data_IF_450606615074
#
_entry.id   IF_450606615074
#
_cell.length_a   1.000
_cell.length_b   1.000
_cell.length_c   1.000
_cell.angle_alpha   90.00
_cell.angle_beta   90.00
_cell.angle_gamma   90.00
#
_symmetry.space_group_name_H-M   'P 1'
#
loop_
_entity.id
_entity.type
_entity.pdbx_description
1 polymer ?
#
# COMPACT_ATOMS: atom_id res chain seq x y z
N UNK A 1 17.88 -12.96 5.69
CA UNK A 1 17.23 -12.95 6.89
C UNK A 1 16.67 -10.98 7.52
N UNK A 2 15.88 -10.87 7.01
CA UNK A 2 14.94 -9.22 7.36
C UNK A 2 15.65 -9.03 8.41
N UNK A 3 16.24 -8.15 9.09
CA UNK A 3 16.75 -7.29 10.20
C UNK A 3 15.44 -6.82 10.54
N UNK A 4 14.74 -7.30 11.77
CA UNK A 4 13.62 -6.23 12.28
C UNK A 4 13.88 -5.40 13.34
N UNK A 5 13.38 -4.08 13.04
CA UNK A 5 13.80 -3.01 14.20
C UNK A 5 12.61 -2.73 14.78
N UNK A 6 13.10 -1.95 15.96
CA UNK A 6 11.85 -1.39 16.90
C UNK A 6 11.24 0.11 16.26
N UNK A 7 10.46 0.24 16.56
CA UNK A 7 9.93 0.99 16.41
C UNK A 7 10.90 2.76 16.13
N UNK A 8 11.53 2.99 17.59
CA UNK A 8 12.55 4.00 18.29
C UNK A 8 13.73 4.36 16.89
N UNK A 9 14.01 2.90 16.28
CA UNK A 9 15.21 2.29 15.88
C UNK A 9 14.76 3.15 14.16
N UNK A 10 13.83 3.00 13.80
CA UNK A 10 12.96 2.88 11.99
C UNK A 10 12.84 3.92 12.33
N UNK A 11 12.36 4.93 13.54
CA UNK A 11 12.61 6.34 13.35
C UNK A 11 13.94 7.15 13.38
N UNK A 12 14.82 6.38 13.86
CA UNK A 12 16.08 7.39 13.81
C UNK A 12 16.81 7.01 12.58
N UNK A 13 16.46 5.86 11.75
CA UNK A 13 17.08 5.73 10.44
C UNK A 13 16.53 6.76 9.30
N UNK A 14 15.12 6.88 9.71
CA UNK A 14 14.12 7.32 8.81
C UNK A 14 13.88 9.05 9.29
N UNK A 15 14.13 9.53 9.95
CA UNK A 15 14.09 10.91 9.74
C UNK A 15 15.37 11.78 11.00
N UNK A 16 15.41 12.53 10.53
CA UNK A 16 16.91 13.20 10.99
C UNK A 16 16.40 13.60 12.56
N UNK A 17 14.86 14.28 12.49
CA UNK A 17 14.42 14.53 14.00
C UNK A 17 13.63 13.45 14.57
N UNK A 18 13.79 12.17 15.77
CA UNK A 18 12.85 11.56 15.57
C UNK A 18 11.38 11.71 16.53
N UNK A 19 10.23 11.77 15.79
CA UNK A 19 9.26 11.83 16.47
C UNK A 19 8.85 10.90 18.13
N UNK A 20 8.11 11.25 18.67
CA UNK A 20 8.21 10.64 19.93
C UNK A 20 7.52 9.06 19.95
N UNK A 21 7.83 8.20 20.82
CA UNK A 21 7.42 6.75 21.06
C UNK A 21 5.89 6.62 20.88
N UNK A 22 4.91 7.22 21.84
CA UNK A 22 3.48 7.89 21.58
C UNK A 22 3.07 7.91 20.02
N UNK A 23 3.71 8.61 19.66
CA UNK A 23 2.87 9.20 18.05
C UNK A 23 3.46 8.32 17.02
N UNK A 24 4.86 7.40 17.16
CA UNK A 24 4.93 5.98 16.49
C UNK A 24 3.90 5.15 16.64
N UNK A 25 3.58 4.85 17.79
CA UNK A 25 2.81 3.89 18.54
C UNK A 25 1.34 4.34 18.05
N UNK A 26 0.90 5.21 17.90
CA UNK A 26 0.02 6.51 17.02
C UNK A 26 -0.27 5.93 15.73
N UNK A 27 0.81 5.91 14.96
CA UNK A 27 0.76 5.58 13.55
C UNK A 27 0.39 4.46 13.18
N UNK A 28 0.96 3.66 14.35
CA UNK A 28 0.90 1.99 13.83
C UNK A 28 -0.45 1.68 14.06
N UNK A 29 -1.64 2.13 14.81
CA UNK A 29 -2.98 1.94 15.08
C UNK A 29 -3.78 2.72 14.11
N UNK A 30 -3.39 3.72 13.46
CA UNK A 30 -3.74 4.30 12.40
C UNK A 30 -3.40 3.56 11.32
N UNK A 31 -2.58 2.88 11.04
CA UNK A 31 -2.30 2.41 9.77
C UNK A 31 -1.54 3.03 8.90
N UNK A 32 -1.02 4.29 9.71
CA UNK A 32 0.36 4.81 8.45
C UNK A 32 1.31 4.30 8.31
N UNK A 33 1.86 3.12 8.79
CA UNK A 33 3.24 2.27 8.52
C UNK A 33 2.93 0.86 7.42
N UNK A 34 3.55 1.21 6.19
CA UNK A 34 3.50 0.22 5.63
C UNK A 34 4.98 -0.41 5.00
N UNK A 35 4.99 -1.78 5.07
CA UNK A 35 4.02 -2.91 5.89
C UNK A 35 3.99 -2.35 6.57
N UNK A 36 2.93 -3.63 7.16
CA UNK A 36 1.97 -3.22 8.45
C UNK A 36 3.25 -4.32 9.92
N UNK A 37 3.61 -3.29 10.99
CA UNK A 37 4.55 -3.91 11.66
C UNK A 37 3.69 -5.11 12.38
N UNK A 38 4.46 -5.98 13.26
CA UNK A 38 4.08 -7.13 13.77
C UNK A 38 4.26 -6.89 15.31
N UNK A 39 3.05 -7.35 15.91
CA UNK A 39 3.39 -6.88 17.51
C UNK A 39 3.85 -8.35 18.30
N UNK A 40 5.63 -8.49 18.88
CA UNK A 40 5.87 -9.09 19.04
C UNK A 40 6.13 -8.71 20.37
N UNK A 41 5.07 -10.23 21.89
CA UNK A 41 4.97 -9.38 22.65
C UNK A 41 4.43 -7.66 23.08
N UNK A 42 5.13 -7.32 23.63
CA UNK A 42 4.95 -5.88 24.13
C UNK A 42 5.30 -4.50 23.36
N UNK A 43 6.22 -5.06 21.70
CA UNK A 43 6.87 -4.38 21.24
C UNK A 43 6.61 -4.37 19.90
N UNK A 44 6.51 -3.72 18.43
CA UNK A 44 6.27 -3.52 17.62
C UNK A 44 7.55 -3.55 16.62
N UNK A 45 7.54 -4.60 16.07
CA UNK A 45 8.71 -5.01 15.03
C UNK A 45 8.42 -4.67 13.52
N UNK A 46 9.27 -3.82 13.03
CA UNK A 46 8.67 -3.40 12.23
C UNK A 46 10.24 -3.48 10.67
N UNK A 47 10.18 -3.86 9.66
CA UNK A 47 11.12 -4.17 8.23
C UNK A 47 11.76 -2.73 8.07
N UNK A 48 13.04 -2.73 7.84
CA UNK A 48 13.87 -1.41 7.64
C UNK A 48 13.40 -0.68 6.53
N UNK A 49 13.00 -1.39 5.72
CA UNK A 49 12.11 -0.82 3.90
C UNK A 49 10.74 -0.16 4.41
N UNK A 50 10.34 -0.07 5.43
CA UNK A 50 8.90 0.42 5.94
C UNK A 50 8.63 1.75 5.78
N UNK A 51 7.88 2.30 4.79
CA UNK A 51 7.54 3.73 4.79
C UNK A 51 6.26 4.03 5.37
N UNK A 52 6.40 5.59 6.15
CA UNK A 52 5.20 5.90 6.43
C UNK A 52 4.53 6.30 5.19
N UNK A 53 3.11 6.42 5.76
CA UNK A 53 1.99 6.17 4.11
C UNK A 53 0.71 7.07 5.19
N UNK A 54 0.63 8.25 4.46
CA UNK A 54 -0.57 9.64 5.32
C UNK A 54 -1.87 8.97 4.37
N UNK A 55 -2.86 8.24 4.28
CA UNK A 55 -4.17 8.33 4.15
C UNK A 55 -5.13 9.06 3.54
N UNK A 56 -4.89 10.43 3.93
CA UNK A 56 -5.44 11.03 3.25
C UNK A 56 -4.79 11.22 1.61
N UNK A 57 -3.17 11.42 1.41
CA UNK A 57 -3.48 11.55 -0.03
C UNK A 57 -3.96 10.22 -0.90
N UNK A 58 -4.71 10.63 -1.52
CA UNK A 58 -5.54 10.04 -2.35
C UNK A 58 -4.94 9.34 -3.39
N UNK A 59 -3.35 9.33 -3.39
CA UNK A 59 -2.52 8.86 -4.38
C UNK A 59 -2.02 7.58 -3.64
N UNK A 60 -2.67 6.37 -3.09
CA UNK A 60 -2.59 5.45 -2.75
C UNK A 60 -2.91 4.07 -3.56
N UNK A 61 -3.38 4.55 -5.04
CA UNK A 61 -3.16 3.88 -5.67
C UNK A 61 -1.85 3.40 -6.49
N UNK A 62 -1.56 2.30 -5.94
CA UNK A 62 -0.35 1.90 -7.08
C UNK A 62 -0.79 1.65 -8.48
N UNK A 63 -0.37 2.74 -9.21
CA UNK A 63 -0.10 2.40 -10.61
C UNK A 63 -0.02 1.16 -11.22
N UNK A 64 -1.01 0.31 -11.10
CA UNK A 64 -0.81 -0.75 -11.50
C UNK A 64 0.61 -1.12 -12.53
N UNK A 65 1.73 -1.34 -11.89
CA UNK A 65 3.31 -1.78 -12.69
C UNK A 65 2.70 -2.56 -13.48
N UNK A 66 2.17 -2.03 -15.13
CA UNK A 66 2.14 -2.65 -16.09
C UNK A 66 1.29 -4.14 -16.05
N UNK A 67 0.34 -3.96 -15.77
CA UNK A 67 -1.05 -5.24 -16.45
C UNK A 67 -1.01 -4.78 -17.80
N UNK A 68 -0.16 -5.51 -18.62
CA UNK A 68 -0.13 -5.28 -20.09
C UNK A 68 -1.94 -6.57 -20.13
N UNK A 69 -2.69 -5.59 -19.62
CA UNK A 69 -4.11 -5.71 -20.27
C UNK A 69 -4.10 -6.31 -22.05
N UNK A 70 -4.37 -7.49 -22.51
CA UNK A 70 -4.31 -7.97 -23.58
C UNK A 70 -5.09 -7.20 -24.36
N UNK A 71 -5.22 -5.83 -25.32
CA UNK A 71 -5.92 -4.65 -25.65
C UNK A 71 -7.14 -5.35 -26.25
N UNK A 72 -7.12 -7.00 -26.74
CA UNK A 72 -7.99 -8.10 -27.76
C UNK A 72 -8.93 -8.63 -26.63
N UNK A 73 -10.03 -8.86 -26.26
CA UNK A 73 -10.95 -9.25 -25.60
C UNK A 73 -11.85 -8.85 -24.44
N UNK A 74 -11.67 -7.63 -24.08
CA UNK A 74 -12.14 -6.74 -23.15
C UNK A 74 -13.66 -6.73 -23.26
N UNK A 75 -13.90 -6.76 -22.07
CA UNK A 75 -15.71 -6.11 -21.97
C UNK A 75 -16.05 -5.22 -22.99
N UNK A 76 -15.54 -4.12 -22.85
CA UNK A 76 -15.14 -2.87 -23.23
C UNK A 76 -15.14 -2.99 -25.17
N UNK A 77 -14.49 -3.48 -25.23
CA UNK A 77 -14.60 -4.29 -26.75
C UNK A 77 -15.73 -4.64 -27.46
N UNK A 78 -15.83 -6.03 -26.68
CA UNK A 78 -17.57 -7.29 -27.16
C UNK A 78 -18.13 -5.92 -27.14
N UNK A 79 -18.46 -4.95 -25.63
CA UNK A 79 -19.72 -3.89 -25.71
C UNK A 79 -19.78 -2.95 -26.94
N UNK A 80 -18.68 -2.77 -27.41
CA UNK A 80 -18.38 -1.69 -28.91
C UNK A 80 -18.78 -2.51 -29.85
N UNK A 81 -18.92 -3.69 -30.01
CA UNK A 81 -18.66 -4.54 -31.26
C UNK A 81 -20.38 -5.22 -31.20
N UNK A 82 -20.87 -5.32 -30.13
CA UNK A 82 -21.85 -5.90 -29.86
C UNK A 82 -23.22 -4.93 -30.67
N UNK A 83 -22.71 -3.54 -31.06
CA UNK A 83 -23.79 -2.92 -31.46
C UNK A 83 -24.05 -3.04 -32.67
N UNK A 84 -23.94 -3.95 -32.62
CA UNK A 84 -24.62 -4.79 -34.62
C UNK A 84 -25.42 -6.25 -35.01
N UNK A 85 -25.60 -6.58 -33.95
CA UNK A 85 -26.44 -8.44 -33.86
C UNK A 85 -27.96 -7.75 -34.30
N UNK A 86 -28.70 -7.18 -35.30
CA UNK A 86 -29.81 -7.46 -34.98
C UNK A 86 -30.96 -8.42 -34.44
N UNK A 87 -31.25 -7.86 -33.68
CA UNK A 87 -32.30 -9.20 -33.18
C UNK A 87 -33.22 -9.90 -34.35
N UNK A 88 -32.64 -11.20 -33.97
CA UNK A 88 -33.10 -12.13 -35.39
C UNK A 88 -34.39 -12.64 -34.42
N UNK A 89 -36.11 -12.07 -34.98
CA UNK A 89 -37.25 -12.76 -34.70
C UNK A 89 -37.22 -14.29 -34.75
#
# INVERSE_FOLDING_TARGET
MAKLLNLQEWAAEVYSSPPSLSTLRRWVREGKIYPAPELHGKEYKLRPDAIYVDPSKKNLRLKPQHLKIPSKGTLLERLQNAEASPLRR
#
